data_IF_949293788756
#
_entry.id   IF_949293788756
#
_cell.length_a   1.000
_cell.length_b   1.000
_cell.length_c   1.000
_cell.angle_alpha   90.00
_cell.angle_beta   90.00
_cell.angle_gamma   90.00
#
_symmetry.space_group_name_H-M   'P 1'
#
loop_
_entity.id
_entity.type
_entity.pdbx_description
1 polymer ?
#
# COMPACT_ATOMS: atom_id res chain seq x y z
N UNK A 1 10.86 -18.36 -3.42
CA UNK A 1 11.37 -17.25 -3.35
C UNK A 1 13.19 -17.32 -3.27
N UNK A 2 13.20 -15.92 -3.69
CA UNK A 2 14.92 -15.91 -3.49
C UNK A 2 15.26 -14.71 -2.36
N UNK A 3 16.57 -15.48 -1.64
CA UNK A 3 17.13 -15.20 -0.14
C UNK A 3 18.62 -14.65 -0.51
N UNK A 4 19.28 -14.20 0.00
CA UNK A 4 20.68 -13.32 0.15
C UNK A 4 20.71 -14.43 1.17
N UNK A 5 21.98 -15.41 1.34
CA UNK A 5 22.44 -15.86 2.34
C UNK A 5 23.81 -14.55 2.74
N UNK A 6 23.67 -14.13 4.21
CA UNK A 6 24.15 -12.74 4.82
C UNK A 6 25.87 -13.25 5.16
N UNK A 7 26.40 -14.69 4.94
CA UNK A 7 27.92 -14.98 5.13
C UNK A 7 28.39 -15.03 3.84
N UNK A 8 27.77 -15.67 2.76
CA UNK A 8 28.06 -16.40 1.35
C UNK A 8 28.24 -15.06 0.79
N UNK A 9 26.90 -13.96 0.73
CA UNK A 9 26.22 -13.04 -0.23
C UNK A 9 26.05 -13.64 -1.26
N UNK A 10 25.09 -15.06 -1.09
CA UNK A 10 25.03 -15.29 -2.30
C UNK A 10 23.62 -15.83 -2.59
N UNK A 11 22.50 -15.47 -3.65
CA UNK A 11 21.18 -15.93 -3.53
C UNK A 11 20.99 -17.27 -3.91
N UNK A 12 19.93 -17.48 -2.96
CA UNK A 12 19.19 -18.81 -2.96
C UNK A 12 18.30 -18.85 -3.30
N UNK A 13 17.68 -20.35 -3.84
CA UNK A 13 16.44 -19.96 -4.56
C UNK A 13 15.73 -21.10 -3.07
N UNK A 14 14.30 -20.69 -2.54
CA UNK A 14 13.75 -21.49 -1.27
C UNK A 14 12.64 -21.90 -2.47
N UNK A 15 12.05 -23.24 -2.30
CA UNK A 15 10.78 -23.52 -2.76
C UNK A 15 10.10 -24.60 -1.62
N UNK A 16 9.09 -23.70 -1.54
CA UNK A 16 7.95 -24.26 -0.19
C UNK A 16 7.14 -22.83 0.72
N UNK A 17 6.76 -23.52 1.59
CA UNK A 17 5.70 -22.25 2.36
C UNK A 17 6.44 -21.40 2.79
N UNK A 18 6.30 -19.96 2.91
CA UNK A 18 7.27 -18.66 3.27
C UNK A 18 7.47 -18.41 4.50
N UNK A 19 6.32 -20.24 5.57
CA UNK A 19 6.58 -19.72 7.04
C UNK A 19 8.03 -20.56 7.32
N UNK A 20 8.80 -21.72 6.42
CA UNK A 20 10.19 -22.61 6.88
C UNK A 20 11.09 -21.33 6.99
N UNK A 21 11.48 -20.20 6.72
CA UNK A 21 12.88 -19.40 6.62
C UNK A 21 12.04 -18.08 7.59
N UNK A 22 13.31 -17.83 9.00
CA UNK A 22 13.65 -16.55 9.09
C UNK A 22 14.22 -15.55 8.16
N UNK A 23 14.14 -14.34 8.03
CA UNK A 23 14.97 -13.69 6.76
C UNK A 23 14.21 -12.02 7.64
N UNK A 24 15.22 -11.23 7.11
CA UNK A 24 14.89 -9.86 7.04
C UNK A 24 14.64 -9.26 5.81
N UNK A 25 14.27 -7.94 5.98
CA UNK A 25 14.04 -7.63 4.37
C UNK A 25 14.66 -6.00 4.76
N UNK A 26 14.64 -5.84 3.31
CA UNK A 26 15.00 -4.09 2.89
C UNK A 26 14.28 -3.11 1.95
N UNK A 27 13.42 -2.78 2.82
CA UNK A 27 12.74 -1.44 2.41
C UNK A 27 13.65 -0.20 2.10
N UNK A 28 14.00 -0.24 0.97
CA UNK A 28 14.78 1.38 0.76
C UNK A 28 13.96 2.08 -0.64
N UNK A 29 14.51 3.34 -0.94
CA UNK A 29 14.22 3.59 -2.18
C UNK A 29 15.32 3.32 -3.76
N UNK A 30 14.72 2.28 -4.42
CA UNK A 30 15.88 1.96 -5.34
C UNK A 30 16.30 3.03 -6.60
N UNK A 31 17.98 3.39 -6.01
CA UNK A 31 18.63 3.90 -6.80
C UNK A 31 18.82 2.90 -7.45
N UNK A 32 19.29 3.11 -9.29
CA UNK A 32 19.24 2.49 -10.48
C UNK A 32 21.02 2.29 -10.66
N UNK A 33 21.39 1.93 -9.48
CA UNK A 33 23.03 1.37 -9.39
C UNK A 33 23.23 0.02 -9.55
N UNK A 34 23.57 -0.25 -10.53
CA UNK A 34 24.14 -1.78 -10.99
C UNK A 34 24.67 -2.46 -10.14
N UNK A 35 24.30 -3.00 -9.20
CA UNK A 35 25.29 -3.92 -8.16
C UNK A 35 26.19 -5.41 -9.36
N UNK A 36 27.03 -5.61 -8.97
CA UNK A 36 27.25 -6.57 -9.30
C UNK A 36 28.24 -7.23 -8.08
N UNK A 37 27.67 -8.75 -8.13
CA UNK A 37 28.53 -9.46 -7.30
C UNK A 37 29.59 -10.52 -7.92
N UNK A 38 30.85 -9.60 -7.57
CA UNK A 38 32.49 -10.16 -7.98
C UNK A 38 32.77 -10.72 -7.00
N UNK A 39 33.14 -12.04 -7.06
CA UNK A 39 34.18 -12.85 -5.85
C UNK A 39 33.84 -12.81 -4.40
N UNK A 40 32.27 -12.92 -4.83
CA UNK A 40 31.54 -12.77 -2.98
C UNK A 40 32.00 -11.43 -2.49
N UNK A 41 31.93 -10.41 -3.06
CA UNK A 41 31.60 -9.02 -2.60
C UNK A 41 30.77 -8.46 -3.37
N UNK A 42 30.08 -8.12 -3.04
CA UNK A 42 28.47 -7.02 -3.55
C UNK A 42 29.46 -5.34 -3.95
N UNK A 43 29.75 -5.30 -4.90
CA UNK A 43 29.99 -4.08 -5.43
C UNK A 43 29.06 -3.06 -6.07
N UNK A 44 28.92 -1.87 -5.28
CA UNK A 44 28.05 -0.89 -6.39
C UNK A 44 26.99 -0.54 -5.51
N UNK A 45 26.75 -1.45 -4.27
CA UNK A 45 25.38 -0.95 -3.29
C UNK A 45 25.38 -0.98 -1.70
N UNK A 46 25.89 -0.33 -1.18
CA UNK A 46 26.16 -0.14 0.10
C UNK A 46 25.21 -0.20 0.93
N UNK A 47 24.46 -0.36 0.99
CA UNK A 47 23.13 -0.53 1.53
C UNK A 47 22.70 -1.88 1.96
N UNK A 48 23.44 -2.92 1.16
CA UNK A 48 22.93 -4.41 0.41
C UNK A 48 23.79 -4.53 1.28
N UNK A 49 25.22 -4.57 2.10
CA UNK A 49 26.24 -4.85 3.05
C UNK A 49 25.74 -4.24 4.41
N UNK A 50 25.28 -2.84 4.01
CA UNK A 50 24.98 -2.85 5.72
C UNK A 50 23.68 -3.72 6.19
N UNK A 51 22.70 -3.81 5.52
CA UNK A 51 21.40 -4.90 5.76
C UNK A 51 22.20 -6.22 5.90
N UNK A 52 22.77 -6.74 5.57
CA UNK A 52 23.37 -8.37 5.66
C UNK A 52 24.31 -7.69 7.03
N UNK A 53 25.20 -7.13 7.20
CA UNK A 53 25.57 -6.62 8.67
C UNK A 53 24.15 -6.67 9.67
N UNK A 54 23.73 -5.77 8.93
CA UNK A 54 22.72 -6.17 10.53
C UNK A 54 21.92 -7.16 10.72
N UNK A 55 21.58 -7.70 9.59
CA UNK A 55 20.85 -9.13 9.85
C UNK A 55 21.59 -10.19 10.91
N UNK A 56 22.97 -10.09 10.31
CA UNK A 56 23.88 -10.97 11.06
C UNK A 56 24.13 -10.52 12.24
N UNK A 57 24.23 -9.03 12.96
CA UNK A 57 23.56 -8.52 14.35
C UNK A 57 22.76 -9.12 14.79
N UNK A 58 21.60 -8.80 14.20
CA UNK A 58 20.11 -9.20 14.59
C UNK A 58 20.02 -10.45 14.44
N UNK A 59 21.19 -11.68 14.18
CA UNK A 59 21.04 -13.19 14.14
C UNK A 59 20.22 -13.99 13.23
N UNK A 60 20.14 -13.27 12.14
CA UNK A 60 19.37 -13.83 11.09
C UNK A 60 20.11 -13.77 9.71
N UNK A 61 20.10 -15.13 9.16
CA UNK A 61 20.81 -15.91 8.00
C UNK A 61 20.42 -15.36 6.69
N UNK A 62 19.09 -14.88 6.55
CA UNK A 62 18.87 -14.48 5.06
C UNK A 62 18.47 -13.20 5.46
N UNK A 63 18.21 -12.38 4.10
CA UNK A 63 17.80 -11.18 3.79
C UNK A 63 16.99 -11.04 2.13
N UNK A 64 15.98 -10.57 2.37
CA UNK A 64 15.03 -10.12 0.82
C UNK A 64 15.36 -8.65 0.51
N UNK A 65 15.64 -8.49 -0.37
CA UNK A 65 15.68 -7.11 -1.31
C UNK A 65 15.36 -7.26 -2.75
N UNK A 66 14.54 -6.29 -2.70
CA UNK A 66 13.21 -6.26 -4.40
C UNK A 66 14.60 -6.32 -5.17
N UNK A 67 15.43 -5.95 -5.74
CA UNK A 67 16.30 -5.63 -6.59
C UNK A 67 17.39 -6.64 -6.49
N UNK A 68 17.53 -7.72 -5.65
CA UNK A 68 18.24 -8.46 -5.98
C UNK A 68 17.80 -9.88 -6.01
N UNK A 69 15.95 -10.00 -5.19
CA UNK A 69 15.57 -11.19 -5.18
C UNK A 69 14.56 -11.63 -6.54
N UNK A 70 14.28 -10.40 -7.36
CA UNK A 70 13.23 -10.37 -7.90
C UNK A 70 13.69 -10.18 -9.47
N UNK A 71 13.63 -11.45 -10.66
CA UNK A 71 13.77 -10.79 -11.82
C UNK A 71 13.18 -10.48 -12.28
N UNK A 72 13.21 -9.18 -12.50
CA UNK A 72 12.73 -7.90 -13.53
C UNK A 72 12.66 -8.58 -14.65
N UNK A 73 13.40 -9.13 -15.02
CA UNK A 73 13.57 -10.06 -16.67
C UNK A 73 12.39 -11.12 -17.20
N UNK A 74 11.69 -11.61 -15.88
CA UNK A 74 11.08 -12.86 -16.07
C UNK A 74 9.65 -12.28 -15.75
N UNK A 75 8.75 -12.65 -17.01
CA UNK A 75 7.15 -11.57 -16.37
C UNK A 75 6.61 -12.07 -15.64
N UNK A 76 6.97 -13.35 -15.93
CA UNK A 76 5.94 -14.77 -15.29
C UNK A 76 6.50 -14.89 -13.56
N UNK A 77 8.03 -14.53 -13.22
CA UNK A 77 8.65 -14.15 -11.80
C UNK A 77 7.99 -12.69 -11.77
N UNK A 78 8.32 -11.74 -12.13
CA UNK A 78 7.97 -10.03 -11.95
C UNK A 78 6.20 -10.50 -11.26
N UNK A 79 5.69 -10.84 -12.01
CA UNK A 79 3.72 -11.23 -11.51
C UNK A 79 4.08 -11.94 -10.66
N UNK A 80 4.28 -13.11 -9.95
CA UNK A 80 4.79 -14.05 -8.86
C UNK A 80 4.98 -13.03 -7.67
N UNK A 81 5.77 -12.53 -7.86
CA UNK A 81 6.58 -11.61 -6.77
C UNK A 81 5.83 -10.65 -6.55
N UNK A 82 5.25 -9.71 -7.57
CA UNK A 82 4.26 -8.75 -6.82
C UNK A 82 3.19 -8.82 -6.07
N UNK A 83 2.32 -10.16 -6.34
CA UNK A 83 1.59 -10.34 -5.54
C UNK A 83 2.00 -11.06 -4.46
N UNK A 84 3.05 -11.19 -4.41
CA UNK A 84 3.46 -11.90 -3.26
C UNK A 84 4.23 -10.72 -2.29
N UNK A 85 4.74 -9.86 -2.45
CA UNK A 85 5.65 -8.57 -1.75
C UNK A 85 4.95 -8.62 -0.98
N UNK A 86 3.66 -7.91 -0.47
CA UNK A 86 2.81 -8.11 1.18
C UNK A 86 3.34 -8.81 1.96
N UNK A 87 3.21 -10.24 0.95
CA UNK A 87 3.21 -11.40 2.51
C UNK A 87 4.45 -11.82 2.52
N UNK A 88 5.55 -11.62 1.93
CA UNK A 88 6.83 -11.54 2.41
C UNK A 88 7.36 -10.36 3.00
N UNK A 89 6.97 -9.42 2.95
CA UNK A 89 6.88 -8.02 4.15
C UNK A 89 6.41 -8.58 5.60
N UNK A 90 5.07 -8.85 5.29
CA UNK A 90 4.55 -9.60 6.38
C UNK A 90 5.36 -10.72 7.03
N UNK A 91 5.58 -11.55 6.91
CA UNK A 91 6.30 -12.80 7.17
C UNK A 91 7.76 -12.29 7.72
N UNK A 92 8.74 -11.42 6.75
CA UNK A 92 9.85 -11.34 7.71
C UNK A 92 10.03 -10.70 8.71
N UNK A 93 11.05 -11.57 9.52
CA UNK A 93 11.14 -11.31 11.16
C UNK A 93 11.26 -9.95 11.43
N UNK A 94 12.25 -9.17 10.28
CA UNK A 94 12.79 -7.78 10.51
C UNK A 94 12.35 -6.93 9.18
N UNK A 95 11.74 -5.79 9.39
CA UNK A 95 11.87 -4.76 8.20
C UNK A 95 13.31 -3.90 8.58
N UNK A 96 14.36 -3.68 7.50
CA UNK A 96 14.99 -2.70 8.04
C UNK A 96 14.20 -1.21 6.65
N UNK A 97 14.14 -0.67 7.49
CA UNK A 97 13.74 0.30 5.96
C UNK A 97 14.83 1.64 6.19
N UNK A 98 15.43 1.85 5.19
CA UNK A 98 16.34 3.05 4.69
C UNK A 98 16.33 3.94 3.90
N UNK A 99 16.57 4.93 4.65
CA UNK A 99 16.23 6.27 4.46
C UNK A 99 17.44 7.13 3.74
N UNK A 100 17.71 7.30 2.85
CA UNK A 100 19.20 7.17 1.90
C UNK A 100 18.99 9.55 2.13
N UNK A 101 18.12 9.87 2.31
CA UNK A 101 17.62 11.52 2.32
C UNK A 101 17.75 11.83 3.68
N UNK A 102 18.00 11.15 4.73
CA UNK A 102 17.57 11.57 5.98
C UNK A 102 18.93 11.33 7.09
N UNK A 103 19.58 12.55 7.52
CA UNK A 103 20.62 12.09 8.11
C UNK A 103 20.26 12.13 9.91
N UNK A 104 19.36 12.31 10.42
CA UNK A 104 19.04 12.19 11.84
C UNK A 104 17.31 12.67 11.57
N UNK A 105 16.47 12.52 12.58
CA UNK A 105 15.15 12.41 13.03
C UNK A 105 14.51 13.95 13.21
N UNK A 106 15.45 14.89 12.86
CA UNK A 106 14.52 16.17 12.45
C UNK A 106 14.02 15.99 10.89
N UNK A 107 14.99 15.60 10.19
CA UNK A 107 14.38 15.59 9.05
C UNK A 107 13.61 13.93 8.58
N UNK A 108 13.59 13.27 9.83
CA UNK A 108 12.47 11.78 9.45
C UNK A 108 11.29 12.48 8.25
N UNK A 109 10.29 13.37 8.82
CA UNK A 109 9.38 13.53 8.52
C UNK A 109 9.22 14.20 6.54
N UNK A 110 10.29 14.27 6.42
CA UNK A 110 10.76 14.97 5.05
C UNK A 110 11.18 13.74 3.94
N UNK A 111 11.12 12.60 5.01
CA UNK A 111 12.08 11.46 3.49
C UNK A 111 11.15 11.20 2.91
N UNK A 112 11.56 11.19 1.38
CA UNK A 112 10.64 10.71 -0.14
C UNK A 112 10.34 9.39 0.16
N UNK A 113 10.86 8.39 1.11
CA UNK A 113 10.69 6.81 1.24
C UNK A 113 8.88 7.15 1.61
N UNK A 114 8.20 8.15 2.67
CA UNK A 114 7.06 7.97 2.63
C UNK A 114 5.72 8.59 1.53
N UNK A 115 6.78 8.91 0.80
CA UNK A 115 5.79 9.75 -0.98
C UNK A 115 5.71 8.23 -1.54
N UNK A 116 6.41 7.35 -1.76
CA UNK A 116 6.91 6.56 -2.69
C UNK A 116 5.55 5.34 -2.48
N UNK A 117 4.93 5.27 -3.56
CA UNK A 117 3.32 4.06 -3.80
C UNK A 117 4.16 2.72 -2.87
N UNK A 118 4.80 2.40 -3.04
CA UNK A 118 5.23 0.72 -3.05
C UNK A 118 5.70 0.72 -1.06
N UNK A 119 6.41 1.67 -0.85
CA UNK A 119 6.39 1.81 0.68
C UNK A 119 5.38 2.07 1.40
N UNK A 120 3.66 2.09 0.99
CA UNK A 120 2.79 1.81 2.09
C UNK A 120 2.38 0.04 2.67
N UNK A 121 2.93 -0.69 1.56
CA UNK A 121 2.40 -1.92 1.99
C UNK A 121 3.72 -2.50 2.68
N UNK A 122 5.20 -1.59 2.37
CA UNK A 122 6.16 -2.31 3.30
C UNK A 122 6.73 -1.74 4.70
N UNK A 123 5.83 -0.25 4.96
CA UNK A 123 5.08 0.20 6.04
C UNK A 123 4.28 -0.59 7.42
N UNK A 124 3.26 -0.91 6.30
CA UNK A 124 2.14 -1.83 7.01
C UNK A 124 2.06 -2.67 7.45
N UNK A 125 2.66 -4.16 6.39
CA UNK A 125 2.31 -5.29 6.13
C UNK A 125 3.41 -5.74 7.07
N UNK A 126 4.77 -5.03 7.06
CA UNK A 126 5.87 -6.08 8.67
C UNK A 126 5.26 -5.63 9.92
N UNK A 127 5.61 -6.59 10.46
CA UNK A 127 5.37 -6.38 12.20
C UNK A 127 6.43 -5.22 13.39
N UNK A 128 7.74 -5.81 12.88
CA UNK A 128 9.30 -4.99 12.93
C UNK A 128 9.58 -4.52 11.91
N UNK A 129 9.72 -3.02 12.37
CA UNK A 129 10.46 -2.01 11.25
C UNK A 129 11.64 -0.71 12.05
N UNK A 130 12.83 -1.02 11.52
CA UNK A 130 13.51 -0.26 12.27
C UNK A 130 13.66 0.68 11.15
N UNK A 131 13.99 2.23 11.58
CA UNK A 131 14.37 3.17 10.22
C UNK A 131 16.03 3.05 10.61
N UNK A 132 16.82 3.57 9.53
CA UNK A 132 18.11 3.66 9.26
C UNK A 132 17.90 4.80 8.02
N UNK A 133 18.74 6.36 8.65
CA UNK A 133 19.27 7.17 8.14
C UNK A 133 20.62 7.08 7.23
N UNK A 134 20.89 8.07 6.45
CA UNK A 134 22.74 8.38 5.86
C UNK A 134 23.45 7.12 6.59
N UNK A 135 24.17 6.76 5.95
CA UNK A 135 25.46 5.90 7.05
C UNK A 135 24.78 4.75 7.30
N UNK A 136 23.59 4.33 7.71
CA UNK A 136 22.77 3.26 8.77
C UNK A 136 22.86 3.84 9.97
N UNK A 137 22.57 5.20 10.24
CA UNK A 137 21.97 5.39 11.50
C UNK A 137 20.83 5.04 11.64
N UNK A 138 20.58 4.09 13.05
CA UNK A 138 19.81 4.16 13.58
C UNK A 138 18.87 5.51 14.16
N UNK A 139 17.64 5.58 13.25
CA UNK A 139 16.77 6.62 13.63
C UNK A 139 15.45 6.21 14.63
N UNK A 140 14.86 4.34 14.71
CA UNK A 140 13.98 4.10 15.51
C UNK A 140 13.33 3.24 15.12
N UNK A 141 12.67 2.92 15.98
CA UNK A 141 11.29 1.59 15.66
C UNK A 141 10.60 2.31 14.80
N UNK A 142 9.48 1.35 14.18
CA UNK A 142 7.74 1.43 13.95
C UNK A 142 7.59 1.52 15.23
N UNK A 143 7.16 1.26 16.12
CA UNK A 143 6.36 1.48 17.44
C UNK A 143 6.83 3.05 18.15
N UNK A 144 8.56 3.11 18.35
CA UNK A 144 9.05 4.29 18.93
C UNK A 144 8.35 5.62 17.99
N UNK A 145 7.80 5.26 16.87
CA UNK A 145 8.03 6.66 16.06
C UNK A 145 6.52 6.62 15.44
N UNK A 146 5.73 5.78 15.91
CA UNK A 146 4.20 5.49 15.70
C UNK A 146 3.32 6.98 15.62
N UNK A 147 3.83 8.14 16.74
CA UNK A 147 3.08 9.25 16.83
C UNK A 147 3.86 9.95 15.32
N UNK A 148 5.13 9.84 15.20
CA UNK A 148 5.33 10.80 13.75
C UNK A 148 4.96 10.30 12.76
N UNK A 149 4.78 8.79 12.59
CA UNK A 149 4.04 8.17 10.86
C UNK A 149 3.09 8.74 11.25
N UNK A 150 2.29 8.65 11.65
CA UNK A 150 0.47 8.91 11.76
C UNK A 150 0.45 10.36 11.20
N UNK A 151 1.47 11.46 12.03
CA UNK A 151 1.55 12.56 11.33
C UNK A 151 1.66 12.59 9.78
N UNK A 152 3.05 12.27 9.63
CA UNK A 152 3.52 12.07 8.30
C UNK A 152 2.91 11.45 7.04
N UNK A 153 2.44 10.53 7.52
CA UNK A 153 1.88 9.32 6.84
C UNK A 153 -0.04 9.36 6.60
N UNK A 154 -0.92 9.93 7.44
CA UNK A 154 -1.92 10.02 7.62
C UNK A 154 -2.47 8.60 8.14
N UNK A 155 -1.36 7.84 8.61
CA UNK A 155 -1.73 6.68 8.73
C UNK A 155 -2.27 6.39 10.69
N UNK A 156 -3.86 5.87 10.87
CA UNK A 156 -3.83 6.08 12.17
C UNK A 156 -2.68 4.86 13.24
N UNK A 157 -2.66 5.36 14.32
CA UNK A 157 -1.47 4.79 15.16
C UNK A 157 -1.60 3.36 15.50
N UNK A 158 -3.00 3.03 15.67
CA UNK A 158 -3.85 1.91 15.61
C UNK A 158 -2.96 0.91 14.44
N UNK A 159 -3.07 1.43 13.12
CA UNK A 159 -2.46 0.39 12.13
C UNK A 159 -1.27 0.35 12.27
N UNK A 160 -0.13 1.55 12.45
CA UNK A 160 1.11 1.29 12.63
C UNK A 160 1.60 0.22 13.67
N UNK A 161 1.08 0.13 14.83
CA UNK A 161 1.07 -0.36 16.09
C UNK A 161 0.59 -1.75 16.40
N UNK A 162 -0.36 -2.19 15.83
CA UNK A 162 -1.30 -3.66 16.37
C UNK A 162 -0.82 -4.71 14.89
N UNK A 163 -0.11 -5.45 14.95
CA UNK A 163 0.40 -6.47 14.43
C UNK A 163 -0.95 -7.82 14.12
N UNK A 164 -1.96 -6.87 13.58
CA UNK A 164 -3.07 -7.69 13.49
C UNK A 164 -3.12 -8.24 12.20
N UNK A 165 -3.70 -9.27 12.04
CA UNK A 165 -3.94 -10.33 10.92
C UNK A 165 -4.48 -8.87 9.88
N UNK A 166 -4.86 -9.56 8.28
CA UNK A 166 -5.46 -8.82 7.36
C UNK A 166 -6.99 -8.85 7.66
N UNK A 167 -7.70 -9.53 8.17
CA UNK A 167 -8.28 -9.94 8.70
C UNK A 167 -9.08 -9.02 10.03
N UNK A 168 -8.64 -8.28 10.70
CA UNK A 168 -8.74 -7.54 11.61
C UNK A 168 -8.31 -6.05 10.91
N UNK A 169 -7.36 -5.66 9.99
CA UNK A 169 -7.55 -4.56 9.57
C UNK A 169 -8.70 -4.54 8.37
N UNK A 170 -9.19 -5.35 7.55
CA UNK A 170 -10.73 -4.90 6.97
C UNK A 170 -11.82 -4.51 7.91
N UNK A 171 -11.60 -4.89 9.47
CA UNK A 171 -12.90 -5.05 10.29
C UNK A 171 -12.54 -3.43 10.96
N UNK A 172 -11.56 -2.88 10.75
CA UNK A 172 -11.24 -1.46 11.80
C UNK A 172 -10.83 -0.57 10.89
N UNK A 173 -10.53 -0.62 9.27
CA UNK A 173 -10.12 0.17 8.51
C UNK A 173 -10.91 -0.16 7.08
N UNK A 174 -11.71 1.19 6.99
CA UNK A 174 -12.42 1.20 5.34
C UNK A 174 -11.72 0.75 4.32
N UNK A 175 -12.44 0.92 3.34
CA UNK A 175 -11.68 0.85 1.97
C UNK A 175 -11.54 2.56 1.97
N UNK A 176 -12.28 3.02 1.68
CA UNK A 176 -11.53 4.48 1.75
C UNK A 176 -10.67 5.23 2.07
N UNK A 177 -10.63 4.87 3.37
CA UNK A 177 -9.06 5.15 4.76
C UNK A 177 -8.01 4.70 4.06
N UNK A 178 -8.13 3.37 3.45
CA UNK A 178 -7.20 2.96 3.58
C UNK A 178 -6.21 3.72 2.25
N UNK A 179 -7.51 3.80 1.12
CA UNK A 179 -7.13 4.64 0.12
C UNK A 179 -6.82 5.70 -0.01
N UNK A 180 -7.04 6.87 1.28
CA UNK A 180 -6.52 8.21 1.52
C UNK A 180 -4.80 7.94 2.61
N UNK A 181 -4.75 6.85 2.59
CA UNK A 181 -2.72 6.58 2.94
C UNK A 181 -2.27 5.99 1.58
N UNK A 182 -2.97 6.13 0.58
CA UNK A 182 -1.97 5.85 -1.05
C UNK A 182 -1.98 7.22 -1.53
N UNK A 183 -3.00 7.89 -1.17
CA UNK A 183 -3.59 9.75 -2.00
C UNK A 183 -2.70 10.55 -2.04
N UNK A 184 -0.99 10.28 -1.30
CA UNK A 184 -0.03 11.67 -1.14
C UNK A 184 1.00 10.77 -1.49
N UNK A 185 0.90 9.50 -2.44
CA UNK A 185 2.30 8.22 -2.80
C UNK A 185 1.87 8.43 -4.32
N UNK A 186 3.33 8.58 -4.71
CA UNK A 186 3.35 8.65 -6.12
C UNK A 186 4.30 7.10 -6.87
N UNK A 187 4.31 7.14 -7.79
CA UNK A 187 5.23 5.64 -8.27
C UNK A 187 5.21 6.39 -9.76
N UNK A 188 6.46 5.49 -10.34
CA UNK A 188 6.96 5.48 -11.57
C UNK A 188 6.30 5.37 -12.58
N UNK A 189 5.79 4.17 -12.60
CA UNK A 189 4.23 3.53 -13.72
C UNK A 189 3.79 3.82 -12.90
N UNK A 190 2.29 4.41 -13.82
CA UNK A 190 0.85 4.58 -13.67
C UNK A 190 0.17 3.50 -12.82
N UNK A 191 0.49 2.44 -13.64
CA UNK A 191 -0.19 1.13 -13.29
C UNK A 191 0.18 0.66 -11.75
N UNK A 192 1.45 0.69 -11.39
CA UNK A 192 1.89 0.72 -9.99
C UNK A 192 0.99 1.60 -8.95
N UNK A 193 0.16 2.27 -9.34
CA UNK A 193 -0.56 3.24 -8.53
C UNK A 193 -1.40 2.19 -8.44
N UNK A 194 -2.09 1.33 -8.45
CA UNK A 194 -2.82 0.11 -8.14
C UNK A 194 -2.12 -1.07 -7.81
N UNK A 195 -1.21 -1.48 -8.36
CA UNK A 195 -0.42 -2.82 -8.58
C UNK A 195 0.46 -2.86 -6.63
N UNK A 196 1.04 -1.48 -6.39
CA UNK A 196 1.28 -1.32 -5.19
C UNK A 196 0.22 -1.34 -3.94
N UNK A 197 -1.22 -1.45 -4.05
CA UNK A 197 -1.85 -1.43 -3.08
C UNK A 197 -2.69 -3.10 -3.12
N UNK A 198 -2.38 -3.64 -3.64
CA UNK A 198 -3.26 -5.14 -4.18
C UNK A 198 -2.91 -6.33 -2.50
N UNK A 199 -1.94 -5.97 -2.28
CA UNK A 199 -1.77 -6.54 -1.00
C UNK A 199 -2.41 -6.42 -0.15
N UNK A 200 -3.14 -4.37 0.24
CA UNK A 200 -3.18 -3.99 1.34
C UNK A 200 -4.61 -3.93 1.26
N UNK A 201 -5.56 -4.75 0.10
CA UNK A 201 -6.86 -4.66 -0.24
C UNK A 201 -6.67 -6.68 -0.09
N UNK A 202 -6.23 -6.93 -0.01
CA UNK A 202 -5.77 -8.30 -0.10
C UNK A 202 -6.56 -8.90 -1.65
N UNK A 203 -6.15 -8.46 -2.58
CA UNK A 203 -6.86 -9.11 -3.64
C UNK A 203 -5.23 -9.54 -4.80
N UNK A 204 -6.11 -10.35 -6.03
CA UNK A 204 -4.87 -10.62 -6.90
C UNK A 204 -5.59 -10.21 -8.28
N UNK A 205 -4.57 -9.79 -8.95
CA UNK A 205 -4.89 -9.42 -10.50
C UNK A 205 -3.43 -9.31 -11.46
N UNK A 206 -3.72 -10.24 -13.22
CA UNK A 206 -2.75 -9.93 -13.89
C UNK A 206 -2.05 -8.64 -13.99
N UNK A 207 -0.63 -8.61 -13.91
CA UNK A 207 -0.04 -6.88 -14.18
C UNK A 207 -0.03 -7.21 -15.91
N UNK A 208 -0.72 -5.91 -16.15
CA UNK A 208 -1.05 -5.48 -17.69
C UNK A 208 -0.02 -3.94 -17.56
N UNK A 209 1.34 -4.02 -18.08
CA UNK A 209 1.72 -2.40 -18.26
C UNK A 209 1.57 -2.52 -19.38
N UNK A 210 1.23 -0.74 -19.37
CA UNK A 210 0.62 -0.46 -20.99
C UNK A 210 -1.00 0.18 -20.61
N UNK A 211 -1.65 -0.79 -19.59
CA UNK A 211 -3.18 -0.28 -19.74
C UNK A 211 -3.36 1.37 -18.59
N UNK A 212 -2.33 1.75 -18.57
CA UNK A 212 -2.49 2.98 -18.09
C UNK A 212 -3.28 2.93 -16.29
N UNK A 213 -4.33 4.05 -16.47
CA UNK A 213 -5.42 4.21 -15.45
C UNK A 213 -6.65 3.08 -15.38
N UNK A 214 -6.34 2.20 -16.59
CA UNK A 214 -7.18 1.09 -16.59
C UNK A 214 -6.80 -0.10 -15.11
N UNK A 215 -5.55 0.27 -14.67
CA UNK A 215 -5.12 -0.90 -13.70
C UNK A 215 -5.56 -0.32 -12.47
N UNK A 216 -6.14 0.69 -11.97
CA UNK A 216 -6.47 1.12 -10.93
C UNK A 216 -8.01 0.67 -10.88
N UNK A 217 -8.65 0.80 -11.99
CA UNK A 217 -10.42 0.66 -12.07
C UNK A 217 -10.21 -0.80 -11.86
N UNK A 218 -9.61 -1.46 -12.77
CA UNK A 218 -9.46 -3.12 -12.30
C UNK A 218 -9.43 -3.72 -10.70
N UNK A 219 -8.45 -2.69 -10.07
CA UNK A 219 -8.25 -3.18 -8.43
C UNK A 219 -9.58 -2.72 -7.94
N UNK A 220 -10.61 -1.73 -8.13
CA UNK A 220 -11.17 -1.45 -7.40
C UNK A 220 -12.96 -2.17 -7.76
N UNK A 221 -12.70 -2.88 -9.22
CA UNK A 221 -13.62 -4.20 -9.38
C UNK A 221 -13.17 -5.41 -8.28
N UNK A 222 -11.76 -5.66 -8.50
CA UNK A 222 -11.32 -6.95 -7.44
C UNK A 222 -11.57 -6.62 -6.18
N UNK A 223 -11.72 -5.31 -5.34
CA UNK A 223 -12.06 -5.72 -4.29
C UNK A 223 -13.59 -4.96 -3.96
N UNK A 224 -14.25 -4.31 -4.94
CA UNK A 224 -15.55 -4.55 -4.74
C UNK A 224 -16.44 -6.22 -5.08
N UNK A 225 -15.39 -7.27 -5.69
CA UNK A 225 -16.26 -8.20 -5.77
C UNK A 225 -15.98 -9.05 -4.16
N UNK A 226 -15.24 -8.91 -3.93
CA UNK A 226 -14.90 -8.91 -1.94
C UNK A 226 -14.78 -8.67 -1.05
N UNK A 227 -15.74 -7.42 -1.18
CA UNK A 227 -15.88 -6.11 -0.03
C UNK A 227 -17.49 -5.56 -0.24
N UNK A 228 -18.14 -5.50 0.98
CA UNK A 228 -19.14 -4.68 1.01
C UNK A 228 -19.53 -3.59 1.47
N UNK A 229 -18.58 -3.25 1.57
CA UNK A 229 -17.57 -1.52 2.14
C UNK A 229 -18.02 -0.91 0.83
N UNK A 230 -19.24 0.08 0.96
CA UNK A 230 -19.44 1.22 0.21
C UNK A 230 -18.41 2.49 0.16
N UNK A 231 -17.84 2.23 1.04
CA UNK A 231 -16.68 3.61 1.10
C UNK A 231 -15.84 3.51 0.04
N UNK A 232 -15.58 2.55 -0.75
CA UNK A 232 -14.78 2.73 -1.85
C UNK A 232 -15.14 3.52 -3.07
N UNK A 233 -16.93 3.96 -2.95
CA UNK A 233 -17.08 4.71 -3.75
C UNK A 233 -17.26 6.41 -2.78
N UNK A 234 -17.26 6.66 -1.91
CA UNK A 234 -16.79 7.71 -1.19
C UNK A 234 -15.90 8.84 -1.11
N UNK A 235 -15.36 9.09 -2.59
CA UNK A 235 -14.00 9.61 -3.10
C UNK A 235 -14.94 10.82 -3.75
N UNK A 236 -13.75 12.15 -3.65
CA UNK A 236 -14.23 13.27 -4.48
C UNK A 236 -13.40 14.02 -5.11
N UNK A 237 -14.24 14.82 -6.23
CA UNK A 237 -13.15 15.36 -6.99
C UNK A 237 -12.18 16.79 -6.35
N UNK A 238 -10.90 16.76 -6.69
CA UNK A 238 -10.07 17.58 -6.69
C UNK A 238 -10.11 18.84 -7.15
N UNK A 239 -10.57 19.99 -6.37
CA UNK A 239 -10.87 21.77 -7.05
C UNK A 239 -9.92 21.71 -7.94
N UNK A 240 -8.93 21.66 -7.67
CA UNK A 240 -8.38 21.91 -9.27
C UNK A 240 -8.28 21.41 -10.75
N UNK A 241 -8.93 19.84 -10.58
CA UNK A 241 -9.41 18.62 -11.45
C UNK A 241 -10.45 19.08 -12.18
N UNK A 242 -11.16 20.36 -11.99
CA UNK A 242 -12.37 20.89 -12.40
C UNK A 242 -12.64 21.82 -13.62
N UNK A 243 -11.81 21.46 -14.57
CA UNK A 243 -11.71 22.03 -15.91
C UNK A 243 -13.07 22.44 -15.64
N UNK A 244 -13.87 23.85 -16.17
CA UNK A 244 -14.99 24.23 -16.50
C UNK A 244 -15.49 23.66 -17.43
N UNK A 245 -14.93 22.44 -18.37
CA UNK A 245 -15.51 21.93 -19.46
C UNK A 245 -16.28 20.68 -19.52
N UNK A 246 -16.16 20.26 -18.28
CA UNK A 246 -16.21 18.64 -17.61
C UNK A 246 -18.32 18.68 -17.44
N UNK A 247 -19.09 19.68 -17.69
CA UNK A 247 -20.54 19.55 -17.28
C UNK A 247 -20.86 18.71 -17.97
N UNK A 248 -20.80 17.65 -19.30
CA UNK A 248 -21.62 17.26 -19.70
C UNK A 248 -20.66 15.74 -20.01
N UNK A 249 -19.85 15.26 -19.36
CA UNK A 249 -19.20 14.05 -19.06
C UNK A 249 -20.26 13.35 -17.75
N UNK A 250 -21.27 11.93 -18.05
CA UNK A 250 -21.22 10.91 -17.13
C UNK A 250 -20.29 10.71 -15.87
N UNK A 251 -20.18 10.60 -14.92
CA UNK A 251 -19.19 11.36 -13.58
C UNK A 251 -18.69 9.48 -13.51
N UNK A 252 -17.31 9.16 -13.65
CA UNK A 252 -17.00 8.04 -13.46
C UNK A 252 -17.78 7.26 -11.96
N UNK A 253 -18.34 6.31 -11.94
CA UNK A 253 -18.45 5.71 -10.39
C UNK A 253 -17.20 5.30 -9.59
N UNK A 254 -16.51 4.73 -10.48
CA UNK A 254 -15.18 4.36 -9.55
C UNK A 254 -14.26 5.71 -9.76
N UNK A 255 -13.61 5.83 -8.36
CA UNK A 255 -12.23 6.86 -8.42
C UNK A 255 -11.68 6.95 -9.67
N UNK A 256 -10.51 7.80 -10.75
CA UNK A 256 -9.54 7.79 -11.25
C UNK A 256 -8.42 7.13 -11.02
N UNK A 257 -7.83 7.92 -9.14
CA UNK A 257 -6.90 7.12 -8.96
C UNK A 257 -7.14 7.10 -7.27
N UNK A 258 -6.44 7.10 -6.61
CA UNK A 258 -6.25 6.82 -4.97
C UNK A 258 -6.43 8.72 -4.38
N UNK A 259 -5.61 9.19 -5.50
CA UNK A 259 -5.91 10.86 -5.47
C UNK A 259 -7.12 11.32 -4.56
N UNK A 260 -7.78 10.71 -5.06
CA UNK A 260 -9.66 11.00 -5.18
C UNK A 260 -10.28 10.73 -3.40
N UNK A 261 -8.71 10.19 -3.00
CA UNK A 261 -9.59 10.08 -1.57
C UNK A 261 -9.09 10.39 -0.11
N UNK A 262 -8.12 12.05 -0.92
CA UNK A 262 -7.61 11.94 0.18
C UNK A 262 -7.47 12.79 1.60
N UNK A 263 -9.06 13.12 1.61
CA UNK A 263 -10.12 13.84 2.71
C UNK A 263 -10.77 12.63 3.10
N UNK A 264 -11.17 10.97 2.44
CA UNK A 264 -12.27 10.08 2.78
C UNK A 264 -11.27 9.35 4.25
N UNK A 265 -10.53 10.00 4.67
CA UNK A 265 -9.70 9.03 5.63
C UNK A 265 -10.11 8.68 7.17
N UNK A 266 -11.25 9.39 7.07
CA UNK A 266 -12.50 9.53 8.28
C UNK A 266 -13.54 8.92 8.30
N UNK A 267 -13.64 8.39 7.24
CA UNK A 267 -15.09 7.36 6.70
C UNK A 267 -15.19 6.00 7.17
N UNK A 268 -15.94 5.68 7.32
CA UNK A 268 -15.96 4.49 8.01
C UNK A 268 -17.64 3.27 8.07
N UNK A 269 -17.26 2.44 7.80
CA UNK A 269 -18.66 1.51 7.43
C UNK A 269 -19.36 1.79 8.94
N UNK A 270 -21.41 1.96 8.19
CA UNK A 270 -21.76 2.08 9.58
C UNK A 270 -22.51 -0.05 9.52
N UNK A 271 -22.48 -0.42 10.93
CA UNK A 271 -22.39 -1.77 11.41
C UNK A 271 -24.10 -1.83 11.52
N UNK A 272 -24.76 -0.99 11.25
CA UNK A 272 -26.39 -1.41 11.53
C UNK A 272 -27.34 -2.14 10.51
N UNK A 273 -26.79 -2.47 8.90
CA UNK A 273 -27.14 -3.13 8.31
C UNK A 273 -26.45 -4.58 7.80
N UNK A 274 -27.06 -5.56 7.63
CA UNK A 274 -26.49 -6.34 6.57
C UNK A 274 -26.27 -6.27 5.39
N UNK A 275 -25.43 -5.66 4.57
CA UNK A 275 -25.10 -4.92 3.71
C UNK A 275 -25.30 -6.52 2.64
N UNK A 276 -26.32 -6.04 1.46
CA UNK A 276 -26.13 -6.92 0.32
C UNK A 276 -25.18 -6.69 -0.47
N UNK A 277 -24.32 -7.87 -0.96
CA UNK A 277 -23.26 -8.18 -1.60
C UNK A 277 -23.69 -7.07 -2.99
N UNK A 278 -22.73 -6.11 -3.28
CA UNK A 278 -22.47 -5.29 -4.50
C UNK A 278 -22.47 -6.70 -5.56
N UNK A 279 -23.07 -6.76 -7.21
CA UNK A 279 -22.99 -7.58 -8.32
C UNK A 279 -21.88 -6.71 -9.22
N UNK A 280 -20.74 -6.96 -9.17
CA UNK A 280 -20.47 -6.34 -10.98
C UNK A 280 -20.96 -7.26 -11.50
N UNK A 281 -21.75 -6.67 -12.89
CA UNK A 281 -21.94 -6.88 -14.33
C UNK A 281 -20.91 -6.25 -15.72
N UNK A 282 -21.36 -7.01 -16.37
CA UNK A 282 -20.99 -6.39 -18.15
C UNK A 282 -21.83 -4.93 -17.93
N UNK A 283 -22.87 -4.47 -17.40
CA UNK A 283 -23.52 -3.46 -17.41
C UNK A 283 -22.91 -2.37 -16.19
N UNK A 284 -22.02 -2.75 -15.45
CA UNK A 284 -21.28 -1.76 -14.62
C UNK A 284 -22.00 -2.61 -13.25
N UNK A 285 -21.61 -1.45 -11.38
CA UNK A 285 -22.04 -2.16 -10.68
C UNK A 285 -23.36 -2.00 -9.87
N UNK A 286 -23.73 -2.72 -9.28
CA UNK A 286 -25.39 -2.46 -9.19
C UNK A 286 -25.21 -3.15 -7.60
N UNK A 287 -25.86 -1.64 -6.86
CA UNK A 287 -25.85 -1.77 -5.33
C UNK A 287 -27.35 -1.61 -4.70
N UNK A 288 -27.32 -2.01 -3.69
CA UNK A 288 -29.07 -1.40 -2.84
C UNK A 288 -28.39 -0.35 -2.32
N UNK A 289 -28.97 0.71 -2.55
CA UNK A 289 -29.02 1.88 -1.58
C UNK A 289 -30.00 2.51 -1.20
N UNK A 290 -30.35 3.12 -0.41
CA UNK A 290 -31.45 4.15 0.25
C UNK A 290 -31.00 5.49 -0.62
N UNK A 291 -32.19 6.41 -1.11
CA UNK A 291 -32.42 7.73 -1.98
C UNK A 291 -32.84 8.44 -1.26
N UNK A 292 -32.36 9.45 -1.34
CA UNK A 292 -32.63 10.90 -0.70
C UNK A 292 -33.35 11.55 -2.12
N UNK A 293 -33.83 12.77 -2.00
CA UNK A 293 -34.38 13.79 -2.64
C UNK A 293 -34.39 15.01 -2.26
N UNK A 294 -33.58 15.91 -2.63
CA UNK A 294 -33.46 17.23 -2.08
C UNK A 294 -33.07 17.94 -3.44
N UNK A 295 -33.93 19.11 -3.34
CA UNK A 295 -33.79 20.25 -3.90
C UNK A 295 -33.87 20.00 -5.76
N UNK A 296 -34.64 18.71 -6.12
CA UNK A 296 -34.60 17.55 -7.63
C UNK A 296 -33.15 17.63 -7.90
N UNK A 297 -32.32 17.42 -6.83
CA UNK A 297 -31.24 16.07 -6.87
C UNK A 297 -31.20 15.26 -6.00
N UNK A 298 -31.43 13.65 -6.95
CA UNK A 298 -31.55 12.69 -6.22
C UNK A 298 -29.52 12.31 -5.29
N UNK A 299 -30.11 11.44 -4.46
CA UNK A 299 -28.80 11.17 -3.56
C UNK A 299 -28.43 10.10 -3.21
N UNK A 300 -27.68 9.23 -3.71
CA UNK A 300 -27.49 7.54 -2.87
C UNK A 300 -27.48 7.60 -1.58
N UNK A 301 -27.15 6.81 -0.75
CA UNK A 301 -27.08 7.14 0.64
C UNK A 301 -26.14 6.03 0.72
N UNK A 302 -24.63 6.28 1.16
CA UNK A 302 -23.94 4.98 1.31
C UNK A 302 -23.99 4.25 2.93
N UNK A 303 -23.96 3.07 2.88
CA UNK A 303 -23.50 2.81 4.52
C UNK A 303 -22.29 3.13 5.40
N UNK A 304 -21.80 4.49 4.86
CA UNK A 304 -21.09 4.83 5.76
C UNK A 304 -21.40 6.14 6.84
N UNK A 305 -20.16 6.66 7.38
CA UNK A 305 -19.99 7.75 8.44
C UNK A 305 -18.91 8.15 8.63
N UNK A 306 -19.03 9.41 9.02
CA UNK A 306 -17.61 10.69 9.32
C UNK A 306 -17.38 9.38 10.76
N UNK A 307 -16.29 8.99 11.15
CA UNK A 307 -15.47 8.87 12.53
C UNK A 307 -16.17 10.09 13.51
N UNK A 308 -15.94 10.81 13.17
CA UNK A 308 -16.00 12.40 14.46
C UNK A 308 -17.52 12.67 14.17
N UNK A 309 -18.26 12.31 13.60
CA UNK A 309 -19.67 12.57 13.25
C UNK A 309 -20.70 11.81 13.44
N UNK A 310 -21.74 12.46 14.45
CA UNK A 310 -22.72 11.58 14.60
C UNK A 310 -24.12 12.01 13.51
N UNK A 311 -23.94 13.15 12.95
CA UNK A 311 -25.02 13.67 11.78
C UNK A 311 -24.17 13.63 10.50
N UNK A 312 -25.02 13.03 9.80
CA UNK A 312 -25.28 12.81 8.25
C UNK A 312 -24.44 11.65 7.96
N UNK A 313 -25.67 10.91 6.48
CA UNK A 313 -24.78 10.27 5.35
C UNK A 313 -23.82 10.48 5.16
N UNK A 314 -22.56 9.43 4.66
CA UNK A 314 -22.00 9.96 3.04
C UNK A 314 -23.10 9.60 1.86
N UNK A 315 -23.32 10.46 1.34
CA UNK A 315 -23.84 10.19 -0.26
C UNK A 315 -23.21 10.45 -1.38
N UNK A 316 -23.89 9.81 -2.56
CA UNK A 316 -22.97 10.33 -3.72
C UNK A 316 -24.88 11.20 -4.25
N UNK A 317 -24.20 12.07 -5.50
CA UNK A 317 -24.99 12.97 -5.96
C UNK A 317 -25.46 12.17 -7.43
N UNK A 318 -26.51 12.17 -7.45
CA UNK A 318 -27.13 11.43 -8.75
C UNK A 318 -27.70 12.28 -9.73
N UNK A 319 -27.10 13.02 -10.53
CA UNK A 319 -27.11 13.77 -11.36
C UNK A 319 -27.72 13.37 -12.55
#
# INVERSE_FOLDING_TARGET
MRLIDVDTLQIEEFIGPDELFSYAILSHLGERRSYKIEDGQMQGCLKIGYCCEQAKHDNIDYVWIDICCIDKSSSAELSEAINSVYRWYSKAEICYAYLDDVANLDEFCSARWFTRGWTLQELLAPRKIYFYGTGWTLLGSKRSLAETLSKVTRIETLALTNPSTLSEYSQHFSIAEKMSWASRRKTTRMEDRAYSLMGLFHVNMPLLYGEGAKAFQRLQQEIIRESTDQSILAWQWIEDDTDSRIECRREPLLAPSPDYFVDSGDIVPCNVLSPMHPTLTASGLNIHVPLISHDYCQHAVLNCRYKNSVIGPVALNLR
#
